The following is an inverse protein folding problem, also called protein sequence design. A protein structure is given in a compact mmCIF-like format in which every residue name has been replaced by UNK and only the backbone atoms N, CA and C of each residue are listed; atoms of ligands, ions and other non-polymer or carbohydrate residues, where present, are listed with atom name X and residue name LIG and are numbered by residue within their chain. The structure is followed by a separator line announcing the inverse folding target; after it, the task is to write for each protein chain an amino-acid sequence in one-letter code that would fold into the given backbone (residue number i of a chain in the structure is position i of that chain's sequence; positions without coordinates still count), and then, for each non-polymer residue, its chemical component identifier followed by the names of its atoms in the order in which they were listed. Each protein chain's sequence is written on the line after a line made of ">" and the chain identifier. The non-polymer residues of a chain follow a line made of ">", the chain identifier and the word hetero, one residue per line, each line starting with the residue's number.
data_IF_754911763481
#
_entry.id   IF_754911763481
#
_cell.length_a   1.000
_cell.length_b   1.000
_cell.length_c   1.000
_cell.angle_alpha   90.00
_cell.angle_beta   90.00
_cell.angle_gamma   90.00
#
_symmetry.space_group_name_H-M   'P 1'
#
loop_
_entity.id
_entity.type
_entity.pdbx_description
1 polymer ?
#
# COMPACT_ATOMS: atom_id res chain seq x y z
N UNK A 1 15.38 -9.27 9.97
CA UNK A 1 14.56 -9.39 9.73
C UNK A 1 14.30 -10.44 8.64
N UNK A 2 15.50 -9.89 7.51
CA UNK A 2 16.02 -10.38 5.82
C UNK A 2 15.85 -12.12 6.44
N UNK A 3 17.19 -12.25 7.32
CA UNK A 3 17.61 -13.54 8.14
C UNK A 3 16.63 -14.49 8.62
N UNK A 4 15.65 -13.58 8.75
CA UNK A 4 14.20 -14.69 9.43
C UNK A 4 13.94 -15.71 8.34
N UNK A 5 14.45 -16.19 7.05
CA UNK A 5 13.61 -17.24 5.95
C UNK A 5 12.45 -16.59 5.57
N UNK A 6 11.89 -15.95 6.31
CA UNK A 6 10.08 -15.31 5.87
C UNK A 6 10.15 -15.28 4.18
N UNK A 7 8.86 -15.89 3.69
CA UNK A 7 8.84 -15.64 2.57
C UNK A 7 8.29 -14.33 1.87
N UNK A 8 8.27 -13.24 2.29
CA UNK A 8 8.06 -12.28 2.57
C UNK A 8 8.90 -11.26 2.60
N UNK A 9 10.32 -11.76 2.85
CA UNK A 9 11.54 -10.94 3.08
C UNK A 9 12.63 -11.74 1.87
N UNK A 10 12.22 -12.43 1.04
CA UNK A 10 12.50 -13.02 -0.10
C UNK A 10 12.39 -11.89 -1.45
N UNK A 11 14.09 -11.41 -1.92
CA UNK A 11 14.36 -10.71 -2.55
C UNK A 11 14.72 -8.75 -2.91
N UNK A 12 13.85 -8.35 -3.71
CA UNK A 12 14.03 -6.88 -3.45
C UNK A 12 13.73 -6.30 -2.41
N UNK A 13 13.04 -6.35 -0.80
CA UNK A 13 12.74 -5.76 0.09
C UNK A 13 13.33 -4.51 0.24
N UNK A 14 14.35 -4.17 0.37
CA UNK A 14 14.75 -3.64 0.91
C UNK A 14 14.95 -2.12 -0.04
N UNK A 15 15.20 -2.70 -1.01
CA UNK A 15 15.31 -1.72 -2.15
C UNK A 15 13.61 -0.89 -2.47
N UNK A 16 12.46 -1.87 -2.47
CA UNK A 16 10.94 -1.59 -2.03
C UNK A 16 10.76 -0.67 -1.32
N UNK A 17 11.39 -0.82 -0.14
CA UNK A 17 11.42 -0.25 1.17
C UNK A 17 11.82 1.41 0.75
N UNK A 18 12.54 1.32 0.61
CA UNK A 18 13.85 2.61 -0.18
C UNK A 18 12.66 3.84 -1.21
N UNK A 19 12.06 2.56 -2.31
CA UNK A 19 11.59 3.41 -3.21
C UNK A 19 9.90 4.05 -2.21
N UNK A 20 9.48 3.35 -1.22
CA UNK A 20 8.68 3.57 -0.58
C UNK A 20 8.77 4.95 -0.07
N UNK A 21 9.84 5.31 0.63
CA UNK A 21 10.41 6.69 1.34
C UNK A 21 11.09 7.53 0.26
N UNK A 22 11.28 6.92 -0.83
CA UNK A 22 11.86 8.21 -2.06
C UNK A 22 12.66 9.28 -1.42
N UNK A 23 13.84 8.46 -0.23
CA UNK A 23 14.85 10.04 0.35
C UNK A 23 15.30 11.07 -0.95
N UNK A 24 15.32 10.51 -1.62
CA UNK A 24 16.26 11.56 -3.36
C UNK A 24 14.93 12.45 -3.40
N UNK A 25 14.02 12.60 -3.27
CA UNK A 25 12.83 13.87 -3.50
C UNK A 25 13.07 15.03 -2.67
N UNK A 26 12.79 16.26 -3.01
CA UNK A 26 12.39 17.21 -1.89
C UNK A 26 10.83 16.93 -1.55
N UNK A 27 10.94 17.55 -0.29
CA UNK A 27 9.65 17.76 0.43
C UNK A 27 8.48 17.68 -0.43
N UNK A 28 8.71 18.70 -1.17
CA UNK A 28 6.88 19.51 -1.95
C UNK A 28 6.67 18.14 -3.04
N UNK A 29 7.75 17.43 -3.50
CA UNK A 29 7.51 16.04 -4.24
C UNK A 29 6.75 15.00 -3.91
N UNK A 30 7.10 14.92 -2.44
CA UNK A 30 7.46 14.09 -1.45
C UNK A 30 5.92 14.07 -1.08
N UNK A 31 5.44 15.15 -1.18
CA UNK A 31 4.05 15.51 -0.46
C UNK A 31 2.88 15.03 -1.30
N UNK A 32 3.46 16.17 -2.81
CA UNK A 32 2.16 15.34 -4.05
C UNK A 32 2.11 14.39 -4.19
N UNK A 33 3.20 13.34 -4.17
CA UNK A 33 3.20 11.80 -4.45
C UNK A 33 2.48 11.40 -3.61
N UNK A 34 2.42 11.24 -2.19
CA UNK A 34 1.62 10.81 -0.82
C UNK A 34 0.07 11.01 -1.03
N UNK A 35 -0.14 12.73 -1.70
CA UNK A 35 -1.30 12.94 -1.99
C UNK A 35 -2.14 12.19 -3.29
N UNK A 36 -1.31 11.91 -3.84
CA UNK A 36 -1.60 10.97 -5.16
C UNK A 36 -2.13 9.73 -5.11
N UNK A 37 -1.08 8.94 -3.64
CA UNK A 37 -1.21 7.45 -3.23
C UNK A 37 -2.98 7.72 -2.45
N UNK A 38 -3.00 8.78 -1.57
CA UNK A 38 -4.41 8.91 -1.11
C UNK A 38 -5.23 8.89 -1.95
N UNK A 39 -5.36 9.99 -2.42
CA UNK A 39 -6.23 10.03 -3.90
C UNK A 39 -6.99 8.71 -4.46
N UNK A 40 -6.15 7.73 -5.06
CA UNK A 40 -6.24 6.94 -5.77
C UNK A 40 -6.42 5.60 -4.89
N UNK A 41 -6.02 5.70 -3.44
CA UNK A 41 -6.88 4.69 -2.18
C UNK A 41 -8.38 4.99 -2.33
N UNK A 42 -8.65 6.37 -2.20
CA UNK A 42 -9.96 6.63 -2.08
C UNK A 42 -11.20 6.46 -2.85
N UNK A 43 -10.87 6.68 -4.68
CA UNK A 43 -11.44 6.10 -5.72
C UNK A 43 -11.34 4.44 -5.81
N UNK A 44 -10.87 4.02 -4.96
CA UNK A 44 -10.74 2.60 -5.41
C UNK A 44 -11.95 1.68 -5.48
N UNK A 45 -12.38 1.55 -6.56
CA UNK A 45 -13.71 0.52 -6.63
C UNK A 45 -13.23 -0.57 -6.41
N UNK A 46 -12.00 -1.70 -6.55
CA UNK A 46 -12.45 -2.59 -5.97
C UNK A 46 -11.86 -3.18 -4.79
N UNK A 47 -11.39 -2.05 -3.94
CA UNK A 47 -11.79 -2.00 -2.09
C UNK A 47 -13.33 -2.01 -2.01
N UNK A 48 -13.79 -0.53 -2.28
CA UNK A 48 -15.40 -1.26 -2.06
C UNK A 48 -16.20 -2.67 -2.79
N UNK A 49 -16.11 -2.89 -3.66
CA UNK A 49 -16.31 -3.93 -4.22
C UNK A 49 -16.20 -5.29 -3.60
N UNK A 50 -14.43 -5.31 -2.93
CA UNK A 50 -14.31 -6.18 -1.85
C UNK A 50 -14.94 -6.07 -0.60
N UNK A 51 -15.24 -4.84 0.19
CA UNK A 51 -15.98 -4.45 1.19
C UNK A 51 -17.37 -5.21 1.11
N UNK A 52 -17.91 -4.79 -0.06
CA UNK A 52 -19.36 -5.80 -0.29
C UNK A 52 -19.15 -7.14 -0.49
N UNK A 53 -18.51 -7.70 -0.69
CA UNK A 53 -17.91 -9.48 -1.09
C UNK A 53 -18.02 -9.50 0.38
N UNK A 54 -17.38 -9.18 1.15
CA UNK A 54 -17.00 -9.43 2.68
C UNK A 54 -18.16 -9.25 3.32
N UNK A 55 -19.48 -8.34 2.75
CA UNK A 55 -20.68 -7.87 3.65
C UNK A 55 -21.53 -9.55 2.82
N UNK A 56 -21.56 -9.54 2.14
CA UNK A 56 -22.40 -10.79 1.14
C UNK A 56 -21.96 -12.32 1.84
N UNK A 57 -20.69 -12.50 1.93
CA UNK A 57 -19.91 -13.51 2.01
C UNK A 57 -20.30 -13.93 3.95
N UNK A 58 -19.56 -12.90 4.58
CA UNK A 58 -19.80 -12.82 5.85
C UNK A 58 -20.16 -12.24 6.79
N UNK A 59 -21.44 -11.27 6.17
CA UNK A 59 -21.54 -10.23 7.60
C UNK A 59 -20.76 -9.38 7.48
N UNK A 60 -19.50 -8.65 7.67
CA UNK A 60 -18.83 -8.02 7.91
C UNK A 60 -19.16 -6.82 7.36
N UNK A 61 -19.67 -5.44 8.25
CA UNK A 61 -20.17 -4.34 8.04
C UNK A 61 -19.22 -3.25 7.74
N UNK A 62 -19.25 -2.64 6.85
CA UNK A 62 -18.27 -1.70 5.94
C UNK A 62 -18.51 -0.24 6.58
#
# INVERSE_FOLDING_TARGET
>A
MLDTGLPCFRGRTIQLLQDRFAPHKSEKEAAQYMLQIVRNCFLNLRSKMYDQLQYFQNEIPY
#
